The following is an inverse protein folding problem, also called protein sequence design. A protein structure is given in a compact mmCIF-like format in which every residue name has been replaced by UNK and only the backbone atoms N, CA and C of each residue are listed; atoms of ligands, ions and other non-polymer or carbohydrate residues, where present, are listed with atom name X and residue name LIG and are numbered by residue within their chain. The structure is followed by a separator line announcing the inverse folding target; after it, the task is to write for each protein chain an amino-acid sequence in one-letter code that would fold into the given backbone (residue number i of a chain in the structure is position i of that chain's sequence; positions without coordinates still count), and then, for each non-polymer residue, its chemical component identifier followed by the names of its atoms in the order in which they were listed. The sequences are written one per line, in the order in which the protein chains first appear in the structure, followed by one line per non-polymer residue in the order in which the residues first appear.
data_IF_853969471472
#
_entry.id   IF_853969471472
#
_cell.length_a   1.000
_cell.length_b   1.000
_cell.length_c   1.000
_cell.angle_alpha   90.00
_cell.angle_beta   90.00
_cell.angle_gamma   90.00
#
_symmetry.space_group_name_H-M   'P 1'
#
loop_
_entity.id
_entity.type
_entity.pdbx_description
1 polymer ?
#
# COMPACT_ATOMS: atom_id res chain seq x y z
N UNK A 1 -5.59 -57.24 -5.80
CA UNK A 1 -4.66 -55.89 -5.57
C UNK A 1 -4.91 -54.54 -6.25
N UNK A 2 -4.86 -54.72 -7.16
CA UNK A 2 -5.21 -53.96 -8.41
C UNK A 2 -5.92 -52.66 -7.99
N UNK A 3 -7.30 -53.14 -7.32
CA UNK A 3 -8.46 -52.39 -7.02
C UNK A 3 -8.08 -51.32 -4.99
N UNK A 4 -7.07 -51.82 -4.83
CA UNK A 4 -7.11 -51.64 -3.68
C UNK A 4 -5.85 -50.52 -3.54
N UNK A 5 -5.28 -50.23 -5.04
CA UNK A 5 -4.09 -49.21 -5.08
C UNK A 5 -4.77 -48.01 -5.87
N UNK A 6 -5.85 -48.26 -7.20
CA UNK A 6 -6.59 -47.41 -7.39
C UNK A 6 -7.55 -46.26 -6.35
N UNK A 7 -7.98 -46.81 -5.52
CA UNK A 7 -8.79 -46.61 -4.49
C UNK A 7 -7.71 -45.60 -3.49
N UNK A 8 -6.80 -46.30 -3.22
CA UNK A 8 -5.67 -45.18 -2.48
C UNK A 8 -4.92 -43.69 -2.75
N UNK A 9 -4.85 -44.19 -3.99
CA UNK A 9 -4.57 -43.05 -4.94
C UNK A 9 -5.55 -41.56 -5.23
N UNK A 10 -6.56 -42.25 -5.13
CA UNK A 10 -7.62 -41.39 -4.91
C UNK A 10 -8.21 -40.15 -4.33
N UNK A 11 -7.87 -40.97 -2.67
CA UNK A 11 -7.57 -40.91 -1.52
C UNK A 11 -6.48 -39.47 -1.50
N UNK A 12 -5.76 -40.03 -1.73
CA UNK A 12 -4.55 -38.99 -1.81
C UNK A 12 -4.49 -37.84 -2.16
N UNK A 13 -4.93 -38.00 -3.55
CA UNK A 13 -5.34 -36.83 -4.33
C UNK A 13 -6.62 -36.14 -4.04
N UNK A 14 -7.51 -36.40 -3.12
CA UNK A 14 -8.27 -35.34 -2.58
C UNK A 14 -8.01 -34.77 -1.61
N UNK A 15 -6.80 -35.67 -0.97
CA UNK A 15 -6.47 -35.02 0.64
C UNK A 15 -5.30 -33.44 0.24
N UNK A 16 -4.82 -34.21 -0.85
CA UNK A 16 -3.39 -32.87 -1.46
C UNK A 16 -4.82 -31.63 -2.16
N UNK A 17 -5.78 -32.03 -2.74
CA UNK A 17 -7.14 -31.09 -3.33
C UNK A 17 -7.32 -30.36 -2.18
N UNK A 18 -7.58 -30.45 -1.34
CA UNK A 18 -8.32 -30.13 0.10
C UNK A 18 -7.24 -29.11 0.93
N UNK A 19 -5.99 -29.46 0.65
CA UNK A 19 -5.01 -28.59 1.54
C UNK A 19 -4.48 -27.58 0.51
N UNK A 20 -4.44 -27.14 -0.29
CA UNK A 20 -4.36 -26.69 -1.81
C UNK A 20 -5.43 -25.03 -1.55
N UNK A 21 -6.20 -25.74 -0.70
CA UNK A 21 -7.44 -24.38 -0.82
C UNK A 21 -7.37 -23.30 0.31
N UNK A 22 -6.66 -24.24 1.41
CA UNK A 22 -6.43 -23.11 2.79
C UNK A 22 -5.97 -22.79 2.41
N UNK A 23 -4.80 -22.43 1.99
CA UNK A 23 -3.83 -21.15 1.76
C UNK A 23 -4.03 -20.22 2.01
N UNK A 24 -4.12 -19.06 2.51
CA UNK A 24 -4.46 -17.62 2.91
C UNK A 24 -4.03 -17.13 1.57
N UNK A 25 -5.18 -16.37 0.97
CA UNK A 25 -4.92 -15.53 0.18
C UNK A 25 -4.02 -14.33 0.44
N UNK A 26 -2.81 -13.45 0.06
CA UNK A 26 -2.29 -13.02 0.30
C UNK A 26 -3.06 -11.66 0.95
N UNK A 27 -2.99 -10.78 2.02
CA UNK A 27 -2.86 -9.74 2.49
C UNK A 27 -4.40 -8.86 2.55
N UNK A 28 -5.23 -8.83 3.22
CA UNK A 28 -6.06 -7.66 2.96
C UNK A 28 -5.55 -6.04 2.36
N UNK A 29 -5.87 -5.93 1.23
CA UNK A 29 -5.71 -4.45 1.07
C UNK A 29 -6.08 -3.98 1.97
N UNK A 30 -5.78 -3.26 2.89
CA UNK A 30 -6.19 -2.25 4.27
C UNK A 30 -6.72 -1.29 2.57
N UNK A 31 -8.25 -1.39 2.81
CA UNK A 31 -8.94 -0.30 2.00
C UNK A 31 -8.78 0.80 2.46
N UNK A 32 -7.87 1.80 2.18
CA UNK A 32 -7.89 2.96 2.92
C UNK A 32 -9.34 3.95 2.40
N UNK A 33 -10.33 3.75 3.20
CA UNK A 33 -10.77 4.55 3.09
C UNK A 33 -11.23 6.35 3.26
N UNK A 34 -11.79 6.98 2.72
CA UNK A 34 -11.55 8.70 3.03
C UNK A 34 -11.37 9.16 4.47
N UNK A 35 -11.35 8.56 5.72
CA UNK A 35 -11.01 9.11 6.88
C UNK A 35 -9.19 8.64 6.32
N UNK A 36 -8.73 7.31 6.09
CA UNK A 36 -7.45 7.30 6.28
C UNK A 36 -6.94 8.14 5.30
N UNK A 37 -6.97 8.32 4.11
CA UNK A 37 -6.94 9.54 3.22
C UNK A 37 -6.73 10.77 3.57
N UNK A 38 -7.86 11.45 4.17
CA UNK A 38 -7.79 12.89 4.83
C UNK A 38 -6.65 12.54 6.07
N UNK A 39 -6.35 11.93 6.60
CA UNK A 39 -5.38 11.54 7.55
C UNK A 39 -3.72 11.72 6.79
N UNK A 40 -3.66 10.75 5.90
CA UNK A 40 -2.46 11.51 5.05
C UNK A 40 -2.19 12.95 4.57
N UNK A 41 -3.38 13.80 4.06
CA UNK A 41 -3.40 14.80 3.62
C UNK A 41 -3.29 15.66 4.89
N UNK A 42 -3.82 15.70 6.30
CA UNK A 42 -3.07 16.54 7.09
C UNK A 42 -1.49 16.47 7.30
N UNK A 43 -1.32 14.86 7.06
CA UNK A 43 0.50 14.90 7.51
C UNK A 43 1.29 15.21 6.52
N UNK A 44 0.82 15.29 5.27
CA UNK A 44 1.25 16.26 3.84
C UNK A 44 1.21 17.27 4.06
N UNK A 45 0.25 18.61 4.91
CA UNK A 45 0.47 19.67 4.66
C UNK A 45 1.44 20.07 5.76
N UNK A 46 0.99 19.42 7.05
CA UNK A 46 2.16 19.41 8.50
C UNK A 46 3.51 19.13 7.68
N UNK A 47 3.87 18.31 7.47
CA UNK A 47 5.30 18.29 7.06
C UNK A 47 5.32 19.58 5.60
N UNK A 48 4.62 19.49 4.94
CA UNK A 48 4.70 21.17 3.70
C UNK A 48 4.74 22.07 4.92
N UNK A 49 4.57 22.51 5.73
CA UNK A 49 4.17 23.61 6.39
C UNK A 49 6.01 23.82 6.99
N UNK A 50 6.30 22.51 7.51
CA UNK A 50 7.63 22.49 8.38
C UNK A 50 8.54 22.64 7.57
N UNK A 51 8.67 22.15 6.63
CA UNK A 51 9.53 21.84 5.05
C UNK A 51 10.70 20.53 5.33
N UNK A 52 9.87 19.60 5.80
CA UNK A 52 10.47 18.40 6.23
C UNK A 52 10.17 17.26 5.81
N UNK A 53 9.95 16.97 4.57
CA UNK A 53 9.51 15.63 3.33
C UNK A 53 9.99 14.27 4.26
N UNK A 54 10.80 14.47 5.20
CA UNK A 54 11.10 13.15 5.84
C UNK A 54 10.30 12.53 6.41
N UNK A 55 9.28 13.44 7.40
CA UNK A 55 7.87 12.91 7.74
C UNK A 55 6.30 12.35 7.30
N UNK A 56 6.96 11.80 5.67
CA UNK A 56 5.84 11.26 4.71
C UNK A 56 6.59 10.07 4.65
N UNK A 57 5.32 9.14 4.67
CA UNK A 57 5.81 7.93 4.72
C UNK A 57 5.94 7.23 2.84
N UNK A 58 6.56 8.09 2.21
CA UNK A 58 6.73 7.36 1.16
C UNK A 58 7.54 6.79 0.48
N UNK A 59 7.47 6.12 -0.51
CA UNK A 59 7.98 5.13 -0.80
C UNK A 59 9.56 5.54 -1.30
N UNK A 60 10.67 5.08 -1.76
CA UNK A 60 11.96 5.10 -2.42
C UNK A 60 11.62 6.07 -3.55
N UNK A 61 10.98 5.17 -4.45
CA UNK A 61 10.61 5.66 -5.94
C UNK A 61 9.23 7.01 -5.90
N UNK A 62 9.40 7.59 -5.21
CA UNK A 62 8.40 8.65 -4.83
C UNK A 62 8.40 9.68 -6.05
N UNK A 63 7.61 9.92 -6.52
CA UNK A 63 7.12 10.74 -8.05
C UNK A 63 6.42 12.49 -7.44
N UNK A 64 7.29 13.67 -7.39
CA UNK A 64 6.74 14.71 -6.87
C UNK A 64 6.32 15.86 -8.25
N UNK A 65 5.65 16.26 -8.37
CA UNK A 65 5.13 17.40 -9.62
C UNK A 65 4.80 18.09 -9.45
N UNK A 66 5.18 19.66 -9.58
CA UNK A 66 4.84 20.81 -9.33
C UNK A 66 4.02 21.67 -10.46
N UNK A 67 2.64 22.07 -10.73
CA UNK A 67 2.56 22.41 -12.33
C UNK A 67 3.28 21.99 -13.46
N UNK A 68 2.74 20.42 -13.36
CA UNK A 68 3.35 19.42 -14.40
C UNK A 68 4.65 19.26 -15.05
N UNK A 69 5.46 20.31 -13.82
CA UNK A 69 6.71 19.67 -13.96
C UNK A 69 7.59 19.04 -12.78
N UNK A 70 8.52 17.91 -12.91
CA UNK A 70 9.04 17.20 -12.22
C UNK A 70 10.30 17.69 -11.20
N UNK A 71 10.01 18.24 -10.01
CA UNK A 71 10.84 18.10 -8.98
C UNK A 71 11.54 16.87 -8.20
N UNK A 72 12.24 17.23 -7.01
CA UNK A 72 12.61 16.62 -6.19
C UNK A 72 11.44 17.17 -5.04
N UNK A 73 11.62 15.87 -3.85
CA UNK A 73 10.62 16.15 -2.60
C UNK A 73 11.27 17.35 -1.78
N UNK A 74 10.61 18.60 -1.47
CA UNK A 74 10.99 19.19 -1.09
C UNK A 74 11.35 20.38 -1.53
N UNK A 75 11.08 20.36 -2.98
CA UNK A 75 11.19 21.57 -3.75
C UNK A 75 10.44 22.44 -4.12
N UNK A 76 10.36 23.67 -4.50
CA UNK A 76 9.47 24.02 -5.17
C UNK A 76 8.54 24.63 -3.85
N UNK A 77 6.89 25.07 -3.98
CA UNK A 77 6.18 25.38 -3.27
C UNK A 77 6.85 25.15 -1.26
N UNK A 78 7.46 23.90 -1.40
CA UNK A 78 8.27 23.23 0.32
C UNK A 78 9.19 24.24 0.43
N UNK A 79 9.93 25.05 -0.13
CA UNK A 79 10.80 26.28 0.57
C UNK A 79 9.88 27.12 0.78
N UNK A 80 8.75 27.65 0.37
CA UNK A 80 8.10 29.06 0.49
C UNK A 80 6.63 29.04 1.41
N UNK A 81 6.48 27.70 1.61
CA UNK A 81 5.31 27.46 2.03
C UNK A 81 5.19 28.26 3.45
N UNK A 82 4.26 28.79 4.01
CA UNK A 82 3.97 29.74 5.61
C UNK A 82 3.49 29.12 6.10
N UNK A 83 2.10 28.42 5.77
CA UNK A 83 1.34 27.77 6.70
C UNK A 83 0.24 27.51 5.79
N UNK A 84 -1.03 27.04 6.60
CA UNK A 84 -2.55 26.49 5.94
C UNK A 84 -3.21 27.87 6.09
N UNK A 85 -4.39 28.21 5.02
CA UNK A 85 -4.62 29.05 5.22
C UNK A 85 -5.95 28.89 6.21
N UNK A 86 -6.48 29.28 6.62
CA UNK A 86 -7.99 29.75 7.27
C UNK A 86 -9.25 29.37 5.95
N UNK A 87 -9.74 28.65 5.95
CA UNK A 87 -10.75 28.70 5.19
C UNK A 87 -12.18 27.61 5.62
#
# INVERSE_FOLDING_TARGET
MRILTFTFIATIAVAIVTLLVALPSGGSVRTCDRVCLNGFVDRYLDALATHDPGRLPVTRDVRFTENGQRLELGDGLWNTMAGEGGY
#
